data_IF_343367513567
#
_entry.id   IF_343367513567
#
_cell.length_a   1.000
_cell.length_b   1.000
_cell.length_c   1.000
_cell.angle_alpha   90.00
_cell.angle_beta   90.00
_cell.angle_gamma   90.00
#
_symmetry.space_group_name_H-M   'P 1'
#
loop_
_entity.id
_entity.type
_entity.pdbx_description
1 polymer ?
#
# COMPACT_ATOMS: atom_id res chain seq x y z
N UNK A 1 3.79 -7.03 14.00
CA UNK A 1 2.37 -5.11 13.90
C UNK A 1 1.54 -5.97 15.34
N UNK A 2 0.92 -6.80 14.81
CA UNK A 2 -0.05 -7.59 15.85
C UNK A 2 0.56 -7.42 17.23
N UNK A 3 0.96 -8.87 17.09
CA UNK A 3 1.76 -9.38 17.94
C UNK A 3 2.76 -8.33 18.64
N UNK A 4 3.27 -7.39 18.14
CA UNK A 4 3.99 -6.17 18.99
C UNK A 4 2.97 -5.05 19.34
N UNK A 5 1.39 -4.88 19.47
CA UNK A 5 0.66 -4.29 19.92
C UNK A 5 0.16 -5.12 21.22
N UNK A 6 0.13 -6.52 20.93
CA UNK A 6 -0.12 -6.86 22.20
C UNK A 6 0.86 -6.98 23.50
N UNK A 7 2.41 -7.05 23.11
CA UNK A 7 3.43 -7.04 23.77
C UNK A 7 3.39 -5.77 24.53
N UNK A 8 2.86 -4.38 23.30
CA UNK A 8 3.26 -3.23 24.03
C UNK A 8 2.19 -2.61 25.50
N UNK A 9 0.69 -3.77 24.69
CA UNK A 9 -0.23 -3.19 25.78
C UNK A 9 0.12 -4.42 27.06
N UNK A 10 0.36 -5.71 27.10
CA UNK A 10 0.33 -6.35 27.89
C UNK A 10 1.84 -6.82 28.97
N UNK A 11 3.14 -6.75 28.61
CA UNK A 11 4.58 -6.98 28.27
C UNK A 11 4.52 -8.10 28.17
N UNK A 12 3.58 -8.92 27.68
CA UNK A 12 3.63 -10.96 27.13
C UNK A 12 4.10 -10.81 25.67
N UNK A 13 4.75 -11.85 25.00
CA UNK A 13 4.52 -11.85 23.96
C UNK A 13 3.71 -12.55 23.44
N UNK A 14 2.99 -12.59 22.22
CA UNK A 14 2.04 -13.58 21.34
C UNK A 14 3.22 -14.50 20.56
N UNK A 15 3.01 -15.89 20.50
CA UNK A 15 3.64 -17.06 19.77
C UNK A 15 2.34 -16.86 18.68
N UNK A 16 3.30 -16.57 17.25
CA UNK A 16 2.77 -16.20 16.08
C UNK A 16 3.66 -17.37 15.08
N UNK A 17 2.73 -18.11 14.28
CA UNK A 17 2.99 -18.92 13.31
C UNK A 17 2.05 -19.13 12.21
N UNK A 18 2.54 -19.66 11.08
CA UNK A 18 1.87 -19.76 9.85
C UNK A 18 2.00 -21.83 10.19
N UNK A 19 0.38 -21.76 9.84
CA UNK A 19 0.12 -23.37 10.40
C UNK A 19 -1.23 -23.44 9.38
N UNK A 20 -1.31 -24.83 9.75
CA UNK A 20 -2.32 -25.89 8.55
C UNK A 20 -3.37 -26.25 10.11
N UNK A 21 -4.42 -26.01 9.71
CA UNK A 21 -5.80 -26.99 10.98
C UNK A 21 -5.11 -28.24 10.89
N UNK A 22 -5.02 -28.59 12.61
CA UNK A 22 -4.62 -29.84 13.22
C UNK A 22 -2.74 -29.83 13.61
N UNK A 23 -2.46 -29.00 12.73
CA UNK A 23 -0.93 -28.64 13.16
C UNK A 23 -0.40 -27.87 14.61
N UNK A 24 -1.50 -27.33 15.12
CA UNK A 24 -1.45 -26.35 16.02
C UNK A 24 -2.35 -26.78 17.93
N UNK A 25 -1.31 -26.91 18.47
CA UNK A 25 -1.76 -27.31 20.30
C UNK A 25 -2.01 -25.99 20.87
N UNK A 26 -3.50 -25.65 20.77
CA UNK A 26 -3.54 -24.21 21.96
C UNK A 26 -4.54 -23.86 22.50
N UNK A 27 -4.83 -24.27 23.78
CA UNK A 27 -5.88 -23.56 24.51
C UNK A 27 -7.19 -22.44 24.21
N UNK A 28 -5.97 -21.50 23.47
CA UNK A 28 -6.91 -20.16 22.87
C UNK A 28 -5.89 -19.92 21.64
N UNK A 29 -6.51 -19.68 20.72
CA UNK A 29 -6.08 -18.98 19.51
C UNK A 29 -6.77 -17.43 18.79
N UNK A 30 -5.77 -16.56 18.20
CA UNK A 30 -6.34 -16.00 17.21
C UNK A 30 -6.10 -16.40 15.85
N UNK A 31 -7.12 -16.72 14.87
CA UNK A 31 -7.08 -17.19 13.51
C UNK A 31 -7.34 -16.22 12.65
N UNK A 32 -6.20 -16.17 12.05
CA UNK A 32 -6.44 -14.85 11.14
C UNK A 32 -6.27 -15.31 9.15
N UNK A 33 -6.78 -15.00 8.66
CA UNK A 33 -7.03 -15.19 7.19
C UNK A 33 -7.56 -14.51 6.01
N UNK A 34 -7.10 -14.58 4.59
CA UNK A 34 -7.88 -14.08 3.67
C UNK A 34 -9.23 -15.32 3.32
N UNK A 35 -10.48 -15.35 3.08
CA UNK A 35 -11.03 -16.31 2.41
C UNK A 35 -11.08 -16.66 0.89
N UNK A 36 -11.17 -18.08 1.04
CA UNK A 36 -10.64 -18.54 -0.39
C UNK A 36 -8.69 -18.35 -0.71
N UNK A 37 -7.84 -18.46 0.59
CA UNK A 37 -6.57 -17.95 0.54
C UNK A 37 -6.38 -18.65 1.89
N UNK A 38 -6.54 -18.88 2.81
CA UNK A 38 -6.38 -19.29 4.18
C UNK A 38 -6.82 -20.78 4.31
N UNK A 39 -5.66 -21.70 4.63
CA UNK A 39 -6.12 -23.35 4.91
C UNK A 39 -6.93 -22.93 5.99
N UNK A 40 -6.79 -22.40 7.23
CA UNK A 40 -7.91 -21.88 8.74
C UNK A 40 -9.07 -21.94 8.05
N UNK A 41 -9.35 -20.37 7.06
CA UNK A 41 -10.59 -19.91 7.34
C UNK A 41 -11.80 -21.28 6.26
N UNK A 42 -10.98 -21.31 5.15
CA UNK A 42 -11.37 -22.39 4.49
C UNK A 42 -11.80 -23.99 5.27
N UNK A 43 -11.08 -24.29 6.11
CA UNK A 43 -11.68 -25.23 7.13
C UNK A 43 -12.45 -24.91 7.43
N UNK A 44 -12.79 -23.90 8.15
CA UNK A 44 -13.94 -23.05 9.47
C UNK A 44 -14.93 -23.08 8.70
N UNK A 45 -14.91 -22.73 7.34
CA UNK A 45 -16.13 -21.85 6.02
C UNK A 45 -17.00 -23.61 6.23
N UNK A 46 -15.48 -24.88 5.42
CA UNK A 46 -15.94 -26.05 5.09
C UNK A 46 -16.99 -26.77 6.73
N UNK A 47 -16.71 -26.86 7.55
CA UNK A 47 -17.22 -26.88 8.70
C UNK A 47 -18.09 -26.12 9.35
N UNK A 48 -19.03 -25.64 8.57
CA UNK A 48 -20.14 -24.16 9.01
C UNK A 48 -20.01 -23.65 10.69
N UNK A 49 -18.58 -23.71 10.94
CA UNK A 49 -18.19 -22.78 12.00
C UNK A 49 -18.31 -21.48 12.05
N UNK A 50 -18.23 -20.62 10.58
CA UNK A 50 -18.21 -19.21 9.76
C UNK A 50 -18.90 -19.41 9.20
N UNK A 51 -19.39 -18.31 8.73
CA UNK A 51 -20.10 -18.13 7.57
C UNK A 51 -19.75 -16.32 6.87
N UNK A 52 -18.61 -16.31 5.94
CA UNK A 52 -18.47 -15.66 5.39
C UNK A 52 -18.82 -15.24 4.27
N UNK A 53 -20.59 -15.51 3.83
CA UNK A 53 -21.00 -14.94 2.74
C UNK A 53 -21.32 -13.23 2.64
N UNK A 54 -21.23 -13.18 4.17
CA UNK A 54 -21.39 -11.29 4.18
C UNK A 54 -20.16 -10.40 3.51
N UNK A 55 -19.36 -11.20 3.54
CA UNK A 55 -17.37 -10.59 2.77
C UNK A 55 -17.16 -11.08 1.41
N UNK A 56 -17.64 -12.26 1.26
CA UNK A 56 -17.56 -12.66 0.12
C UNK A 56 -17.64 -12.44 -1.52
N UNK A 57 -16.55 -11.55 -1.99
CA UNK A 57 -16.81 -11.02 -3.37
C UNK A 57 -17.09 -9.34 -3.06
N UNK A 58 -16.73 -9.39 -2.00
CA UNK A 58 -16.67 -7.76 -1.68
C UNK A 58 -15.14 -7.44 -1.35
N UNK A 59 -14.75 -6.00 -1.58
CA UNK A 59 -13.12 -5.55 -1.50
C UNK A 59 -12.95 -4.88 0.19
N UNK A 60 -11.97 -5.56 0.78
CA UNK A 60 -11.55 -4.17 1.72
C UNK A 60 -12.50 -4.81 2.88
N UNK A 61 -13.40 -5.96 3.12
CA UNK A 61 -14.66 -6.18 3.99
C UNK A 61 -14.14 -6.94 5.31
N UNK A 62 -14.15 -7.36 6.34
CA UNK A 62 -13.70 -8.16 6.92
C UNK A 62 -14.93 -9.02 7.90
N UNK A 63 -14.55 -10.27 8.77
CA UNK A 63 -15.47 -10.45 9.81
C UNK A 63 -14.85 -10.22 11.00
N UNK A 64 -15.28 -10.64 12.54
CA UNK A 64 -14.46 -11.08 13.99
C UNK A 64 -15.69 -11.48 14.13
N UNK A 65 -15.21 -12.80 14.69
CA UNK A 65 -16.19 -13.69 15.65
C UNK A 65 -15.26 -14.61 16.41
N UNK A 66 -16.12 -15.33 17.92
CA UNK A 66 -15.37 -15.99 18.09
C UNK A 66 -16.06 -17.09 18.10
N UNK A 67 -14.94 -18.15 17.85
CA UNK A 67 -15.98 -19.97 17.80
C UNK A 67 -14.90 -20.52 18.41
N UNK A 68 -16.24 -21.85 19.43
CA UNK A 68 -15.92 -22.66 20.49
C UNK A 68 -15.34 -24.06 19.47
N UNK A 69 -14.38 -24.35 20.27
CA UNK A 69 -13.76 -25.26 19.28
C UNK A 69 -13.31 -25.72 17.77
N UNK A 70 -12.47 -24.88 17.49
CA UNK A 70 -12.79 -24.56 16.19
C UNK A 70 -11.55 -25.26 15.54
N UNK A 71 -10.92 -26.17 16.28
CA UNK A 71 -10.16 -27.39 15.66
C UNK A 71 -10.07 -28.16 17.11
N UNK A 72 -9.25 -29.56 16.65
CA UNK A 72 -8.34 -30.69 17.95
C UNK A 72 -7.53 -29.69 18.80
N UNK A 73 -7.84 -29.63 19.96
CA UNK A 73 -7.34 -29.21 21.18
C UNK A 73 -7.12 -27.38 20.95
N UNK A 74 -7.93 -26.84 20.09
CA UNK A 74 -8.26 -25.37 20.65
C UNK A 74 -9.31 -25.36 21.30
N UNK A 75 -9.78 -24.65 22.04
CA UNK A 75 -10.96 -24.58 22.88
C UNK A 75 -11.61 -23.22 22.67
N UNK A 76 -11.11 -22.31 22.08
CA UNK A 76 -11.91 -21.19 21.67
C UNK A 76 -10.96 -20.26 21.07
N UNK A 77 -11.39 -20.10 19.85
CA UNK A 77 -10.63 -18.53 19.10
C UNK A 77 -11.43 -17.56 18.72
N UNK A 78 -10.94 -16.70 18.48
CA UNK A 78 -10.97 -15.36 17.87
C UNK A 78 -10.68 -16.07 16.20
N UNK A 79 -11.58 -15.63 15.46
CA UNK A 79 -11.26 -15.53 13.96
C UNK A 79 -11.71 -13.85 13.26
N UNK A 80 -10.47 -14.11 12.58
CA UNK A 80 -11.04 -12.67 11.73
C UNK A 80 -10.86 -13.12 10.32
N UNK A 81 -11.69 -13.26 9.37
CA UNK A 81 -11.40 -13.28 8.24
C UNK A 81 -11.80 -12.02 7.43
N UNK A 82 -10.74 -11.63 6.39
CA UNK A 82 -10.79 -10.80 5.29
C UNK A 82 -11.27 -11.23 4.10
N UNK A 83 -11.66 -10.47 3.07
CA UNK A 83 -12.29 -10.92 2.07
C UNK A 83 -11.43 -10.74 0.92
N UNK A 84 -10.30 -9.90 1.23
CA UNK A 84 -8.95 -10.04 1.00
C UNK A 84 -8.03 -9.52 1.86
N UNK A 85 -6.54 -9.29 1.04
CA UNK A 85 -5.19 -9.19 1.94
C UNK A 85 -5.02 -7.98 2.82
N UNK A 86 -6.25 -6.63 2.30
CA UNK A 86 -6.06 -5.59 2.91
C UNK A 86 -7.25 -5.78 4.56
N UNK A 87 -8.63 -6.56 3.70
CA UNK A 87 -9.44 -6.54 4.85
C UNK A 87 -9.25 -7.24 5.84
N UNK A 88 -8.29 -8.60 5.64
CA UNK A 88 -7.53 -9.47 6.73
C UNK A 88 -6.81 -8.59 7.66
N UNK A 89 -5.85 -7.84 7.32
CA UNK A 89 -4.99 -6.78 7.93
C UNK A 89 -6.01 -5.54 8.94
N UNK A 90 -7.28 -5.03 7.88
CA UNK A 90 -8.03 -4.23 8.54
C UNK A 90 -8.65 -4.57 9.89
N UNK A 91 -9.27 -5.85 9.71
CA UNK A 91 -9.68 -6.78 10.76
C UNK A 91 -8.44 -6.67 12.17
N UNK A 92 -7.07 -7.38 11.75
CA UNK A 92 -6.27 -7.36 12.78
C UNK A 92 -6.26 -6.51 13.64
N UNK A 93 -5.86 -5.52 12.97
CA UNK A 93 -5.53 -3.80 13.29
C UNK A 93 -6.50 -3.13 13.98
N UNK A 94 -7.95 -3.52 13.82
CA UNK A 94 -8.94 -2.91 14.65
C UNK A 94 -9.21 -3.67 15.79
N UNK A 95 -8.54 -4.63 16.18
CA UNK A 95 -8.27 -5.06 17.67
C UNK A 95 -7.39 -4.76 18.27
N UNK A 96 -6.26 -4.31 17.65
CA UNK A 96 -5.64 -3.37 18.18
C UNK A 96 -5.67 -2.05 18.49
N UNK A 97 -6.71 -1.53 17.61
CA UNK A 97 -7.30 0.02 17.96
C UNK A 97 -7.97 -0.51 19.19
N UNK A 98 -8.91 -1.64 19.82
CA UNK A 98 -9.95 -2.03 20.74
C UNK A 98 -8.97 -2.40 21.89
N UNK A 99 -7.75 -2.74 21.86
CA UNK A 99 -7.00 -3.34 23.44
C UNK A 99 -5.77 -1.89 23.30
N UNK A 100 -6.42 -0.56 22.82
CA UNK A 100 -5.98 0.88 22.95
C UNK A 100 -5.01 1.13 22.13
N UNK A 101 -4.12 0.56 20.93
CA UNK A 101 -2.83 1.13 20.57
C UNK A 101 -3.53 1.81 19.35
N UNK A 102 -3.28 3.04 19.98
CA UNK A 102 -3.77 4.04 18.58
C UNK A 102 -2.78 4.03 17.48
N UNK A 103 -3.42 4.30 16.33
CA UNK A 103 -3.34 4.69 14.60
C UNK A 103 -1.77 5.31 14.91
N UNK A 104 -1.89 6.68 15.77
CA UNK A 104 -1.04 7.74 16.07
C UNK A 104 0.29 7.36 17.14
N UNK A 105 0.63 6.08 17.45
CA UNK A 105 0.99 5.32 18.53
C UNK A 105 2.64 5.90 18.18
N UNK A 106 3.05 5.87 17.27
CA UNK A 106 3.89 6.19 16.64
C UNK A 106 4.59 7.52 16.15
N UNK A 107 3.87 8.30 15.36
CA UNK A 107 3.66 9.10 14.44
C UNK A 107 3.84 10.53 15.44
N UNK A 108 2.40 10.32 16.39
CA UNK A 108 1.97 11.57 17.57
C UNK A 108 2.34 10.91 18.44
N UNK A 109 3.36 10.00 19.19
CA UNK A 109 3.72 9.99 20.35
C UNK A 109 2.41 9.23 21.49
N UNK A 110 1.35 8.90 20.64
CA UNK A 110 0.28 8.49 21.73
C UNK A 110 0.53 7.62 22.63
N UNK A 111 0.24 7.60 23.75
CA UNK A 111 0.79 6.84 24.71
C UNK A 111 -0.35 5.24 24.86
N UNK A 112 0.68 4.29 24.77
CA UNK A 112 -0.11 3.00 24.84
C UNK A 112 -0.26 2.87 26.58
N UNK A 113 -1.60 2.73 26.83
CA UNK A 113 -1.48 1.97 28.36
C UNK A 113 -1.17 0.33 28.61
N UNK A 114 -0.42 0.25 29.44
CA UNK A 114 0.05 -1.47 29.84
C UNK A 114 -1.20 -1.33 30.93
N UNK A 115 -1.69 -2.99 30.48
CA UNK A 115 -2.72 -3.99 31.25
C UNK A 115 -2.34 -4.82 31.85
N UNK A 116 -2.68 -5.07 32.45
CA UNK A 116 -2.17 -6.70 33.39
C UNK A 116 -3.27 -7.39 32.97
N UNK A 117 -4.39 -7.33 32.78
CA UNK A 117 -5.44 -7.95 32.40
C UNK A 117 -6.32 -7.21 31.18
N UNK A 118 -6.13 -8.01 29.85
CA UNK A 118 -6.26 -7.80 28.86
C UNK A 118 -7.49 -8.42 28.51
N UNK A 119 -8.84 -8.01 28.05
CA UNK A 119 -10.06 -8.11 27.82
C UNK A 119 -11.05 -7.43 26.96
N UNK A 120 -11.00 -8.65 25.70
CA UNK A 120 -11.71 -7.92 24.69
C UNK A 120 -13.27 -8.79 24.40
N UNK A 121 -14.33 -8.12 24.44
CA UNK A 121 -15.77 -8.57 24.50
C UNK A 121 -15.49 -8.33 22.95
N UNK A 122 -15.93 -9.74 22.11
CA UNK A 122 -15.64 -9.89 20.38
C UNK A 122 -16.93 -10.28 20.42
N UNK A 123 -18.02 -9.90 19.81
CA UNK A 123 -19.30 -9.35 18.90
C UNK A 123 -19.31 -10.16 17.85
N UNK A 124 -19.75 -11.04 17.18
CA UNK A 124 -19.73 -11.03 15.73
C UNK A 124 -19.71 -9.44 15.15
N UNK A 125 -18.82 -9.37 14.37
CA UNK A 125 -18.83 -7.73 13.80
C UNK A 125 -18.74 -8.40 12.20
N UNK A 126 -19.40 -7.56 11.38
CA UNK A 126 -18.78 -7.72 10.12
C UNK A 126 -18.87 -6.22 9.39
N UNK A 127 -17.59 -5.40 9.06
CA UNK A 127 -17.14 -4.34 7.96
C UNK A 127 -18.29 -4.10 7.21
N UNK A 128 -18.75 -2.97 6.46
CA UNK A 128 -19.08 -2.82 5.44
C UNK A 128 -18.27 -2.41 4.69
N UNK A 129 -18.60 -2.46 3.05
CA UNK A 129 -17.19 -2.11 2.14
C UNK A 129 -17.04 -0.93 2.79
N UNK A 130 -15.65 -0.40 1.79
CA UNK A 130 -15.62 1.50 2.03
C UNK A 130 -16.28 2.12 0.54
N UNK A 131 -16.61 3.25 1.48
CA UNK A 131 -17.57 4.26 -0.13
C UNK A 131 -16.58 4.76 -1.43
N UNK A 132 -15.41 4.64 -0.92
CA UNK A 132 -14.27 4.72 -1.63
C UNK A 132 -13.29 3.84 -1.74
N UNK A 133 -12.59 3.75 -3.42
CA UNK A 133 -11.85 2.69 -3.65
C UNK A 133 -10.48 3.21 -3.28
N UNK A 134 -9.66 4.26 -3.14
CA UNK A 134 -8.47 4.64 -3.02
C UNK A 134 -8.68 5.67 -1.92
N UNK A 135 -8.11 5.48 -0.11
CA UNK A 135 -7.83 6.26 0.43
C UNK A 135 -6.25 6.49 0.94
N UNK A 136 -6.13 7.60 0.98
CA UNK A 136 -4.49 7.63 1.33
C UNK A 136 -4.03 9.18 1.45
N UNK A 137 -2.77 9.31 1.49
CA UNK A 137 -1.77 10.53 1.44
C UNK A 137 -1.19 11.15 0.27
N UNK A 138 -0.61 11.93 0.19
CA UNK A 138 0.31 12.31 -0.82
C UNK A 138 1.69 12.78 -0.01
N UNK A 139 2.34 12.61 -0.01
CA UNK A 139 3.74 12.95 0.74
C UNK A 139 4.12 14.34 -0.42
N UNK A 140 3.84 15.84 0.23
CA UNK A 140 4.30 16.99 -0.46
C UNK A 140 5.06 17.65 0.38
N UNK A 141 5.75 18.87 -0.01
CA UNK A 141 6.73 19.73 0.93
C UNK A 141 7.90 18.86 2.06
N UNK A 142 8.13 17.37 1.57
CA UNK A 142 9.13 16.24 2.73
C UNK A 142 10.28 17.52 2.81
N UNK A 143 10.80 18.12 2.23
CA UNK A 143 12.10 18.25 2.08
C UNK A 143 11.64 19.48 3.64
N UNK A 144 10.61 20.07 4.09
CA UNK A 144 10.63 20.84 4.86
C UNK A 144 10.37 20.00 6.47
N UNK A 145 10.38 19.31 6.37
CA UNK A 145 9.87 17.99 7.41
C UNK A 145 10.95 16.60 7.62
N UNK A 146 9.90 15.70 6.76
CA UNK A 146 10.03 14.59 7.09
C UNK A 146 11.67 13.97 6.21
N UNK A 147 11.69 14.57 5.22
CA UNK A 147 13.20 14.13 4.89
C UNK A 147 14.07 14.49 5.86
N UNK A 148 14.13 15.75 6.19
CA UNK A 148 15.31 15.84 7.47
C UNK A 148 15.47 15.08 8.74
N UNK A 149 14.14 15.03 9.08
CA UNK A 149 13.73 13.82 9.85
C UNK A 149 14.65 12.98 9.67
N UNK A 150 13.97 11.96 8.78
CA UNK A 150 14.45 10.62 8.55
C UNK A 150 16.03 10.69 8.48
N UNK A 151 16.73 11.18 7.58
CA UNK A 151 17.75 11.40 7.21
C UNK A 151 18.66 11.60 8.26
N UNK A 152 18.09 12.31 9.24
CA UNK A 152 18.95 12.82 10.73
C UNK A 152 18.80 12.16 11.61
N UNK A 153 17.54 11.54 11.62
CA UNK A 153 17.04 10.42 13.50
C UNK A 153 16.91 9.58 12.93
N UNK A 154 16.35 9.08 11.74
CA UNK A 154 15.77 7.59 11.58
C UNK A 154 16.60 6.41 10.52
N UNK A 155 16.48 7.12 9.18
CA UNK A 155 17.47 6.35 8.31
C UNK A 155 18.98 6.64 8.29
N UNK A 156 19.51 7.19 8.70
CA UNK A 156 21.25 8.00 9.17
C UNK A 156 21.58 7.12 8.20
N UNK A 157 21.75 6.26 8.21
CA UNK A 157 23.12 5.42 7.44
C UNK A 157 22.59 5.00 5.65
N UNK A 158 21.27 5.71 5.58
CA UNK A 158 20.78 5.95 4.07
C UNK A 158 21.55 7.64 3.60
N UNK A 159 20.87 8.40 4.78
CA UNK A 159 21.29 9.49 4.16
C UNK A 159 20.01 10.33 3.40
N UNK A 160 19.42 10.03 3.41
CA UNK A 160 17.96 9.74 2.86
C UNK A 160 16.86 9.15 3.43
N UNK A 161 15.60 9.53 3.16
CA UNK A 161 14.49 8.07 3.61
C UNK A 161 14.11 7.07 2.19
N UNK A 162 13.95 6.31 3.01
CA UNK A 162 13.83 5.27 2.63
C UNK A 162 12.45 3.93 2.80
N UNK A 163 13.03 2.65 2.50
CA UNK A 163 12.00 1.39 3.39
C UNK A 163 11.98 1.70 4.59
N UNK A 164 12.49 1.73 5.66
CA UNK A 164 11.94 2.04 7.34
C UNK A 164 10.82 3.19 7.06
N UNK A 165 11.40 4.04 6.46
CA UNK A 165 10.47 5.37 6.70
C UNK A 165 8.97 5.27 6.10
N UNK A 166 9.34 4.58 5.30
CA UNK A 166 7.75 3.98 4.28
C UNK A 166 7.03 3.11 4.98
N UNK A 167 7.66 2.04 5.38
CA UNK A 167 7.41 1.01 6.42
C UNK A 167 6.28 1.56 7.73
N UNK A 168 6.54 2.61 8.17
CA UNK A 168 6.04 3.27 9.17
C UNK A 168 4.86 4.08 8.65
N UNK A 169 5.25 4.50 7.68
CA UNK A 169 3.82 5.12 6.77
C UNK A 169 2.68 4.41 6.27
N UNK A 170 2.91 3.12 5.96
CA UNK A 170 2.54 2.37 5.40
C UNK A 170 1.50 1.49 6.32
N UNK A 171 2.13 1.23 7.49
CA UNK A 171 1.39 0.55 9.14
C UNK A 171 0.81 1.54 9.50
N UNK A 172 0.94 3.44 9.16
CA UNK A 172 -0.30 4.44 9.84
C UNK A 172 -1.78 4.02 8.50
N UNK A 173 -1.01 4.21 7.57
CA UNK A 173 -2.23 3.92 6.98
C UNK A 173 -3.13 2.66 6.90
N UNK A 174 -2.45 1.56 7.17
CA UNK A 174 -3.37 0.25 7.70
C UNK A 174 -3.92 0.30 8.59
N UNK A 175 -3.20 1.13 9.59
CA UNK A 175 -4.19 1.11 10.95
C UNK A 175 -5.40 2.34 10.66
N UNK A 176 -5.56 2.96 9.92
CA UNK A 176 -6.75 4.08 9.76
C UNK A 176 -7.44 3.68 8.46
N UNK A 177 -7.11 2.22 7.85
CA UNK A 177 -8.04 1.69 7.04
C UNK A 177 -7.39 2.46 5.40
N UNK A 178 -6.74 3.04 5.41
CA UNK A 178 -6.45 3.57 4.23
C UNK A 178 -5.26 2.48 3.19
N UNK A 179 -5.46 2.49 2.23
CA UNK A 179 -4.74 1.60 1.33
C UNK A 179 -3.74 2.74 0.15
N UNK A 180 -3.72 3.88 -0.20
CA UNK A 180 -2.83 4.29 -0.81
C UNK A 180 -2.05 5.53 -0.49
N UNK A 181 -0.68 5.68 -1.08
CA UNK A 181 0.19 6.62 -0.78
C UNK A 181 0.73 7.11 -2.56
N UNK A 182 0.80 8.54 -2.62
CA UNK A 182 1.35 8.92 -3.58
C UNK A 182 2.90 9.05 -2.46
N UNK A 183 3.81 9.17 -3.02
CA UNK A 183 5.30 9.16 -2.53
C UNK A 183 6.12 10.41 -2.94
N UNK A 184 6.88 10.27 -1.61
CA UNK A 184 7.90 11.51 -1.80
C UNK A 184 8.47 11.74 -3.16
N UNK A 185 8.21 13.50 -3.77
CA UNK A 185 8.54 13.62 -5.13
C UNK A 185 9.24 14.74 -5.56
N UNK A 186 9.81 15.67 -4.46
CA UNK A 186 10.72 16.66 -4.21
C UNK A 186 12.35 16.01 -5.04
N UNK A 187 13.31 16.83 -5.23
CA UNK A 187 14.77 16.46 -5.86
C UNK A 187 15.40 16.75 -4.60
N UNK A 188 15.18 17.21 -3.48
CA UNK A 188 16.13 16.73 -2.10
C UNK A 188 15.78 15.22 -1.46
N UNK A 189 14.83 14.46 -2.12
CA UNK A 189 14.59 13.50 -1.45
C UNK A 189 14.85 12.22 -2.59
N UNK A 190 15.37 10.92 -2.65
CA UNK A 190 15.00 10.35 -3.41
C UNK A 190 13.63 9.83 -3.67
N UNK A 191 13.62 9.78 -5.56
CA UNK A 191 12.52 9.25 -5.94
C UNK A 191 12.38 7.74 -5.10
N UNK A 192 10.85 7.57 -5.25
CA UNK A 192 10.46 6.11 -4.16
C UNK A 192 10.63 4.98 -4.95
N UNK A 193 11.02 5.24 -6.43
CA UNK A 193 11.18 3.90 -7.12
C UNK A 193 12.91 3.73 -7.55
N UNK A 194 13.05 4.61 -7.21
CA UNK A 194 15.21 4.29 -7.35
C UNK A 194 15.67 3.43 -6.15
N UNK A 195 14.74 3.16 -5.09
CA UNK A 195 15.39 2.13 -4.48
C UNK A 195 14.06 1.00 -4.10
N UNK A 196 14.53 -0.45 -4.81
CA UNK A 196 14.11 -1.84 -4.95
C UNK A 196 12.79 -1.95 -3.70
N UNK A 197 13.66 -1.74 -2.79
CA UNK A 197 12.68 -2.23 -1.23
C UNK A 197 12.00 -1.09 -0.94
N UNK A 198 11.90 0.09 -1.48
CA UNK A 198 10.16 0.89 -1.01
C UNK A 198 9.22 0.24 -1.71
N UNK A 199 9.06 -0.94 -3.02
CA UNK A 199 8.23 -1.25 -3.16
C UNK A 199 7.91 -2.47 -3.02
N UNK A 200 8.85 -3.32 -2.76
CA UNK A 200 8.23 -4.55 -1.48
C UNK A 200 8.03 -4.20 -0.43
N UNK A 201 8.51 -3.07 0.47
CA UNK A 201 7.69 -2.45 1.47
C UNK A 201 6.00 -2.35 0.99
N UNK A 202 5.81 -1.59 0.45
CA UNK A 202 4.25 -1.20 0.19
C UNK A 202 3.77 -2.30 -0.42
N UNK A 203 4.46 -3.32 -1.14
CA UNK A 203 3.26 -4.68 -1.73
C UNK A 203 3.49 -5.29 -0.42
N UNK A 204 4.20 -5.79 0.86
CA UNK A 204 4.01 -6.22 1.74
C UNK A 204 3.04 -5.83 2.68
N UNK A 205 3.45 -4.53 2.49
CA UNK A 205 1.89 -4.00 3.63
C UNK A 205 0.60 -3.38 2.59
N UNK A 206 0.21 -3.89 1.59
CA UNK A 206 -0.49 -3.94 0.80
C UNK A 206 -1.23 -2.63 0.52
N UNK A 207 -0.57 -1.83 0.33
CA UNK A 207 -0.50 -0.32 0.12
C UNK A 207 -0.47 -0.24 -1.55
N UNK A 208 -1.18 0.66 -2.29
CA UNK A 208 -1.12 0.73 -3.55
C UNK A 208 -0.55 2.11 -3.98
N UNK A 209 0.44 2.35 -5.00
CA UNK A 209 1.61 3.51 -4.94
C UNK A 209 0.64 4.31 -6.27
N UNK A 210 0.61 5.24 -5.84
CA UNK A 210 0.07 6.58 -6.70
C UNK A 210 1.46 7.28 -7.36
N UNK A 211 1.42 8.26 -7.81
CA UNK A 211 2.09 9.32 -8.27
C UNK A 211 1.61 10.78 -8.75
N UNK A 212 2.55 11.49 -8.15
CA UNK A 212 2.16 13.12 -8.22
C UNK A 212 1.79 13.30 -9.95
N UNK A 213 1.33 14.82 -10.00
CA UNK A 213 1.73 14.99 -11.79
C UNK A 213 2.29 15.29 -12.40
N UNK A 214 3.68 14.96 -11.73
CA UNK A 214 4.91 15.42 -12.20
C UNK A 214 5.74 13.79 -12.62
N UNK A 215 4.86 12.90 -12.35
CA UNK A 215 5.57 11.33 -12.45
C UNK A 215 4.66 10.98 -13.31
N UNK A 216 4.70 10.97 -14.66
CA UNK A 216 4.18 10.12 -15.84
C UNK A 216 4.56 8.60 -15.43
N UNK A 217 3.93 7.71 -15.20
CA UNK A 217 3.90 6.13 -15.27
C UNK A 217 5.09 6.18 -13.77
N UNK A 218 5.19 7.12 -13.02
CA UNK A 218 5.19 6.68 -11.46
C UNK A 218 7.44 6.88 -12.10
N UNK A 219 7.46 7.67 -12.80
CA UNK A 219 8.92 8.14 -13.22
C UNK A 219 9.12 9.69 -12.17
N UNK A 220 9.94 10.06 -11.78
CA UNK A 220 10.06 11.00 -11.11
C UNK A 220 10.97 11.75 -12.13
N UNK A 221 10.53 13.19 -12.63
CA UNK A 221 11.10 13.53 -13.94
C UNK A 221 12.07 14.61 -13.64
N UNK A 222 11.73 15.23 -12.17
CA UNK A 222 13.29 16.04 -11.49
C UNK A 222 14.38 15.04 -11.35
N UNK A 223 14.17 13.80 -10.57
CA UNK A 223 15.42 13.24 -9.56
C UNK A 223 15.68 12.04 -10.64
N UNK A 224 15.51 11.72 -11.09
CA UNK A 224 15.65 10.27 -12.82
C UNK A 224 16.19 10.88 -13.41
N UNK A 225 15.74 11.97 -14.28
CA UNK A 225 16.12 12.33 -15.66
C UNK A 225 17.42 12.85 -15.48
N UNK A 226 18.43 11.79 -16.41
CA UNK A 226 19.48 12.85 -16.58
C UNK A 226 20.06 13.26 -17.84
N UNK A 227 19.54 14.70 -17.84
CA UNK A 227 20.17 15.34 -19.33
C UNK A 227 21.26 14.94 -20.18
N UNK A 228 22.16 14.88 -19.36
CA UNK A 228 24.12 14.22 -20.02
C UNK A 228 23.96 12.95 -20.81
N UNK A 229 22.49 12.31 -20.20
CA UNK A 229 23.04 10.96 -20.50
C UNK A 229 21.56 10.36 -21.88
N UNK A 230 20.55 11.54 -21.22
CA UNK A 230 19.43 10.95 -21.82
C UNK A 230 18.53 12.18 -22.82
N UNK A 231 19.47 13.17 -22.95
CA UNK A 231 19.00 14.32 -23.65
C UNK A 231 17.88 15.24 -23.13
N UNK A 232 17.30 15.76 -23.83
CA UNK A 232 16.34 16.84 -23.73
C UNK A 232 15.19 15.84 -23.14
N UNK A 233 14.61 16.48 -21.74
CA UNK A 233 13.32 15.89 -21.58
C UNK A 233 12.23 16.70 -22.55
N UNK A 234 12.28 16.34 -24.04
CA UNK A 234 11.37 17.27 -25.14
C UNK A 234 10.94 16.22 -25.74
N UNK A 235 9.45 16.06 -25.86
CA UNK A 235 8.46 15.08 -26.25
C UNK A 235 8.24 15.19 -28.30
N UNK A 236 9.03 15.95 -28.27
CA UNK A 236 9.32 16.69 -29.98
C UNK A 236 10.40 16.30 -30.51
N UNK A 237 11.57 16.08 -29.74
CA UNK A 237 12.87 16.19 -30.07
C UNK A 237 13.18 15.08 -29.75
N UNK A 238 12.92 14.47 -28.35
CA UNK A 238 13.36 13.51 -27.78
C UNK A 238 12.78 12.33 -27.36
N UNK A 239 11.12 12.24 -28.34
CA UNK A 239 10.17 11.25 -27.73
C UNK A 239 10.76 9.98 -27.56
N UNK A 240 11.49 9.64 -28.47
CA UNK A 240 12.10 7.73 -28.25
C UNK A 240 12.87 7.50 -27.13
N UNK A 241 13.36 8.51 -26.39
CA UNK A 241 14.24 8.77 -25.15
C UNK A 241 12.64 8.70 -23.75
N UNK A 242 12.32 9.85 -23.71
CA UNK A 242 11.42 9.66 -23.03
C UNK A 242 10.35 8.69 -22.82
N UNK A 243 10.05 7.89 -24.08
CA UNK A 243 9.28 7.01 -24.05
C UNK A 243 9.73 5.31 -23.19
N UNK A 244 11.25 5.22 -23.57
CA UNK A 244 12.29 4.42 -23.37
C UNK A 244 12.17 4.23 -22.10
N UNK A 245 12.06 5.17 -21.15
CA UNK A 245 12.08 5.52 -19.51
C UNK A 245 10.59 5.44 -19.14
N UNK A 246 9.90 5.59 -19.72
CA UNK A 246 8.38 5.55 -19.11
C UNK A 246 7.99 4.01 -19.72
N UNK A 247 8.73 3.38 -20.35
CA UNK A 247 8.30 1.99 -20.91
C UNK A 247 8.84 1.03 -20.02
N UNK A 248 10.55 0.93 -19.45
CA UNK A 248 10.99 1.08 -18.30
C UNK A 248 10.66 1.20 -16.97
N UNK A 249 10.48 1.65 -16.75
CA UNK A 249 9.89 2.13 -15.08
C UNK A 249 7.69 1.23 -15.53
N UNK A 250 7.61 1.39 -16.67
CA UNK A 250 6.17 1.03 -16.36
C UNK A 250 6.23 -1.20 -16.45
N UNK A 251 7.55 -1.26 -17.04
CA UNK A 251 7.29 -3.13 -17.20
C UNK A 251 7.95 -3.39 -15.16
N UNK A 252 9.24 -2.36 -14.63
CA UNK A 252 9.35 -2.77 -13.36
C UNK A 252 8.02 -2.38 -12.04
N UNK A 253 7.16 -1.82 -12.80
CA UNK A 253 5.82 -1.21 -11.64
C UNK A 253 4.91 -2.36 -12.32
N UNK A 254 4.91 -2.86 -13.08
CA UNK A 254 3.77 -4.30 -13.49
C UNK A 254 3.36 -4.79 -12.34
N UNK A 255 4.38 -5.98 -12.11
CA UNK A 255 3.91 -7.02 -10.76
C UNK A 255 3.14 -6.07 -9.10
N UNK A 256 3.52 -4.86 -8.91
CA UNK A 256 3.00 -4.19 -8.00
C UNK A 256 1.60 -3.61 -8.06
N UNK A 257 0.75 -3.66 -7.18
CA UNK A 257 -0.90 -2.50 -7.12
C UNK A 257 -0.26 -1.23 -7.10
N UNK A 258 -0.99 -0.64 -8.79
CA UNK A 258 -0.48 0.98 -8.57
C UNK A 258 -1.95 1.97 -9.55
N UNK A 259 -1.34 3.34 -9.01
CA UNK A 259 -2.61 3.71 -9.49
C UNK A 259 -1.61 4.19 -10.82
N UNK A 260 -1.52 4.57 -11.75
CA UNK A 260 -0.96 4.78 -13.10
C UNK A 260 -1.21 6.65 -13.16
N UNK A 261 -0.26 7.35 -13.34
CA UNK A 261 -0.68 9.29 -13.62
C UNK A 261 -0.06 9.16 -14.88
N UNK A 262 -1.37 9.50 -16.00
CA UNK A 262 -0.74 9.36 -17.13
C UNK A 262 -0.83 11.18 -17.70
N UNK A 263 0.82 11.47 -17.81
CA UNK A 263 0.72 13.07 -18.62
C UNK A 263 1.94 13.46 -19.21
N UNK A 264 1.75 14.60 -19.69
CA UNK A 264 2.85 15.12 -20.43
C UNK A 264 3.22 16.32 -19.93
N UNK A 265 4.73 16.36 -19.21
CA UNK A 265 4.56 17.79 -18.04
C UNK A 265 6.35 17.53 -18.59
N UNK A 266 7.01 18.83 -18.42
CA UNK A 266 8.40 19.31 -18.40
C UNK A 266 9.28 18.75 -17.28
N UNK A 267 10.28 19.08 -16.56
CA UNK A 267 11.01 18.36 -15.92
C UNK A 267 10.04 19.22 -14.38
N UNK A 268 9.88 18.57 -13.10
CA UNK A 268 8.77 19.01 -12.30
C UNK A 268 7.91 19.83 -12.44
N UNK A 269 7.57 21.23 -12.51
CA UNK A 269 6.07 21.61 -12.59
C UNK A 269 6.56 22.49 -13.87
N UNK A 270 7.81 22.54 -14.37
CA UNK A 270 7.99 23.08 -15.68
C UNK A 270 6.98 22.73 -17.25
N UNK A 271 6.46 23.51 -17.79
CA UNK A 271 6.03 23.21 -19.07
C UNK A 271 6.83 22.72 -20.00
N UNK A 272 6.69 21.40 -20.61
CA UNK A 272 7.22 20.86 -21.51
C UNK A 272 7.29 21.72 -22.86
N UNK A 273 8.32 21.60 -24.05
CA UNK A 273 8.77 22.11 -24.95
C UNK A 273 7.09 21.83 -26.01
N UNK A 274 6.72 22.44 -26.30
CA UNK A 274 5.69 22.54 -27.37
C UNK A 274 5.91 23.09 -28.37
N UNK A 275 5.08 23.11 -29.98
CA UNK A 275 4.67 24.05 -30.47
C UNK A 275 3.73 25.24 -30.14
N UNK A 276 3.67 26.01 -30.93
CA UNK A 276 2.88 27.19 -30.58
C UNK A 276 1.68 27.16 -31.31
N UNK A 277 1.09 26.32 -32.18
CA UNK A 277 -0.16 26.30 -33.13
C UNK A 277 -0.48 24.81 -31.79
N UNK A 278 -2.00 25.68 -31.28
CA UNK A 278 -2.77 24.56 -30.54
C UNK A 278 -3.17 22.99 -30.55
N UNK A 279 -3.21 22.60 -32.02
CA UNK A 279 -3.87 21.44 -32.66
C UNK A 279 -2.56 20.54 -32.88
N UNK A 280 -1.00 21.44 -33.02
CA UNK A 280 -0.42 20.34 -32.61
C UNK A 280 0.10 19.65 -31.14
N UNK A 281 -0.43 21.14 -30.29
CA UNK A 281 0.10 20.62 -28.83
C UNK A 281 -1.08 19.71 -28.68
N UNK A 282 -2.33 19.56 -28.99
CA UNK A 282 -2.91 18.44 -28.30
C UNK A 282 -2.62 17.51 -29.06
N UNK A 283 -2.46 17.10 -30.36
CA UNK A 283 -1.95 15.58 -31.22
C UNK A 283 -0.98 15.24 -30.32
N UNK A 284 0.01 16.14 -29.85
CA UNK A 284 1.20 15.99 -28.95
C UNK A 284 0.82 15.15 -27.74
N UNK A 285 0.04 16.09 -27.05
CA UNK A 285 -0.45 15.49 -25.57
C UNK A 285 -1.28 13.70 -25.86
N UNK A 286 -2.00 14.01 -26.93
CA UNK A 286 -2.90 12.70 -27.22
C UNK A 286 -1.92 11.64 -27.99
N UNK A 287 -1.01 11.43 -28.59
CA UNK A 287 0.00 11.06 -28.81
C UNK A 287 0.52 10.29 -27.77
N UNK A 288 1.60 11.19 -26.78
CA UNK A 288 1.83 10.41 -25.72
C UNK A 288 0.89 10.30 -24.48
N UNK A 289 -0.28 10.75 -24.37
CA UNK A 289 -1.23 9.56 -23.43
C UNK A 289 -1.80 8.26 -24.03
N UNK A 290 -1.99 8.13 -25.43
CA UNK A 290 -2.03 7.22 -25.84
C UNK A 290 -0.60 6.11 -25.76
N UNK A 291 0.54 6.12 -26.36
CA UNK A 291 1.84 5.38 -25.94
C UNK A 291 1.70 4.99 -24.63
N UNK A 292 1.71 6.00 -23.54
CA UNK A 292 1.63 5.51 -21.99
C UNK A 292 0.96 4.48 -22.01
N UNK A 293 -0.75 5.10 -22.65
CA UNK A 293 -1.88 3.33 -21.91
C UNK A 293 -1.29 2.12 -22.47
N UNK A 294 -0.90 2.07 -24.02
CA UNK A 294 -0.19 0.82 -24.74
C UNK A 294 0.89 0.50 -23.60
N UNK A 295 2.20 1.64 -23.38
CA UNK A 295 3.55 0.57 -22.51
C UNK A 295 2.37 0.00 -21.03
N UNK A 296 1.34 0.83 -20.32
CA UNK A 296 0.78 -0.11 -19.20
C UNK A 296 0.03 -1.22 -19.95
N UNK A 297 -0.60 -1.02 -21.17
CA UNK A 297 -1.34 -2.59 -21.12
C UNK A 297 -0.30 -3.92 -21.74
N UNK A 298 0.92 -3.41 -22.66
CA UNK A 298 2.32 -4.40 -22.54
C UNK A 298 2.75 -4.56 -21.68
N UNK A 299 2.84 -4.03 -20.70
CA UNK A 299 3.29 -4.40 -19.26
C UNK A 299 2.59 -4.99 -18.44
N UNK A 300 1.63 -4.86 -18.43
CA UNK A 300 0.88 -5.91 -16.92
C UNK A 300 -0.32 -7.05 -18.02
N UNK A 301 -0.53 -6.80 -19.07
CA UNK A 301 -1.00 -8.05 -19.69
C UNK A 301 -2.43 -7.53 -19.45
N UNK A 302 -2.93 -6.55 -19.15
CA UNK A 302 -4.48 -6.28 -18.69
C UNK A 302 -5.08 -5.52 -19.48
N UNK A 303 -6.26 -5.06 -19.77
CA UNK A 303 -7.03 -4.47 -20.71
C UNK A 303 -6.90 -2.76 -20.08
N UNK A 304 -7.21 -1.91 -20.82
CA UNK A 304 -6.75 -0.87 -20.73
C UNK A 304 -7.89 -0.16 -19.29
N UNK A 305 -9.17 -0.73 -19.56
CA UNK A 305 -9.39 0.02 -18.29
C UNK A 305 -9.58 -0.50 -17.00
N UNK A 306 -9.05 -1.52 -17.14
CA UNK A 306 -8.89 -2.86 -16.23
C UNK A 306 -7.45 -2.15 -15.49
N UNK A 307 -6.82 -1.35 -15.64
CA UNK A 307 -5.27 -0.56 -15.00
C UNK A 307 -5.90 0.43 -14.81
N UNK A 308 -5.53 0.96 -13.27
CA UNK A 308 -5.99 2.13 -12.76
C UNK A 308 -5.26 3.68 -13.21
N UNK A 309 -5.75 4.15 -13.60
CA UNK A 309 -4.92 5.59 -14.07
C UNK A 309 -5.73 6.93 -13.58
N UNK A 310 -4.90 7.61 -13.57
CA UNK A 310 -5.21 8.95 -13.42
C UNK A 310 -4.53 9.87 -14.64
N UNK A 311 -5.53 11.06 -14.81
CA UNK A 311 -5.22 12.08 -15.85
C UNK A 311 -4.57 13.13 -15.26
N UNK A 312 -3.77 13.90 -15.51
CA UNK A 312 -3.26 14.97 -14.80
C UNK A 312 -2.76 15.66 -16.06
N UNK A 313 -3.24 17.79 -16.28
CA UNK A 313 -3.18 18.27 -17.53
C UNK A 313 -1.45 18.74 -17.58
#
# INVERSE_FOLDING_TARGET
>A
LFADDVRRVTGQDLKTQASNPGDVSARYAIIVGTVGKSAWINALVAQKKIDTTPITGGWERYMIETVDNPAPGIKKAIVVAGSDRRGTAYGLLSISKAIGVSPWYWWADAPIKQQKKLAVNVHKFISKEPAVKFRGIFINDEDWGLYRWSKNNYEKERGNFGPKTYAQICELLLRLQANYLCPAMHDASMAFHRIPENRLVADSFAIVMGSSHCEPLLFNTASEWKRDKMGEWDYINNRAGVDSVLRARANECAPFENVYTLALRGLHDRAMNASNDMADRKQMLQDALMAQRKMLIDATGKRGEDIPQAFTP
#
